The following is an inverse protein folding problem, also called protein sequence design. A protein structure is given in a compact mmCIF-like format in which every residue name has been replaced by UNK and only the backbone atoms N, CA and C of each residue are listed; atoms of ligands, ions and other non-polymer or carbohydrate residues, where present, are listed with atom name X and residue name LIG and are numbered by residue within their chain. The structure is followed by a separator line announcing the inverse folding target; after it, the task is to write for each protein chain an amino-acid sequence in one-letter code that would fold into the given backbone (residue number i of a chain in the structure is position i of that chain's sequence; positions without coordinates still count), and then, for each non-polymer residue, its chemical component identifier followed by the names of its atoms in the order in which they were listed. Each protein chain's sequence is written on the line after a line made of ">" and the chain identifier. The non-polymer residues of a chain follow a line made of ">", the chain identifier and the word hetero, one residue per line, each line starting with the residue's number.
data_IF_320705765486
#
_entry.id   IF_320705765486
#
_cell.length_a   1.000
_cell.length_b   1.000
_cell.length_c   1.000
_cell.angle_alpha   90.00
_cell.angle_beta   90.00
_cell.angle_gamma   90.00
#
_symmetry.space_group_name_H-M   'P 1'
#
loop_
_entity.id
_entity.type
_entity.pdbx_description
1 polymer ?
#
# COMPACT_ATOMS: atom_id res chain seq x y z
N UNK A 1 -1.00 15.67 -5.97
CA UNK A 1 -1.54 15.35 -4.71
C UNK A 1 -3.29 14.74 -5.47
N UNK A 2 -2.85 13.31 -6.01
CA UNK A 2 -4.29 12.28 -6.34
C UNK A 2 -5.23 12.75 -5.41
N UNK A 3 -6.43 13.49 -5.26
CA UNK A 3 -7.60 13.10 -4.27
C UNK A 3 -8.34 12.24 -4.36
N UNK A 4 -7.79 11.14 -4.30
CA UNK A 4 -8.53 9.70 -4.38
C UNK A 4 -8.72 9.15 -2.65
N UNK A 5 -8.06 10.09 -2.01
CA UNK A 5 -8.43 9.98 -0.29
C UNK A 5 -9.30 10.71 0.56
N UNK A 6 -9.88 11.38 0.14
CA UNK A 6 -11.23 12.04 0.48
C UNK A 6 -11.77 11.25 1.19
N UNK A 7 -12.56 10.95 2.34
CA UNK A 7 -13.44 10.13 2.63
C UNK A 7 -14.81 10.66 2.14
N UNK A 8 -14.65 9.34 1.21
CA UNK A 8 -15.90 9.13 0.57
C UNK A 8 -16.41 7.99 0.26
N UNK A 9 -18.15 7.49 -0.61
CA UNK A 9 -18.28 6.41 -0.50
C UNK A 9 -17.56 6.12 -1.46
N UNK A 10 -17.12 6.31 -2.62
CA UNK A 10 -15.63 6.13 -3.69
C UNK A 10 -14.85 5.74 -3.60
N UNK A 11 -14.16 6.24 -2.27
CA UNK A 11 -13.04 6.08 -2.09
C UNK A 11 -12.40 4.81 -0.98
N UNK A 12 -13.77 4.37 -0.63
CA UNK A 12 -14.06 3.50 0.53
C UNK A 12 -13.73 1.85 -0.38
N UNK A 13 -14.89 2.04 -1.57
CA UNK A 13 -15.29 1.01 -2.54
C UNK A 13 -13.91 0.41 -3.02
N UNK A 14 -12.79 1.92 -4.10
CA UNK A 14 -11.88 1.46 -4.57
C UNK A 14 -10.72 0.88 -3.25
N UNK A 15 -10.72 0.93 -2.58
CA UNK A 15 -9.70 0.82 -1.27
C UNK A 15 -10.05 -1.08 -1.15
N UNK A 16 -11.43 -1.33 -0.85
CA UNK A 16 -12.02 -2.90 -0.78
C UNK A 16 -11.61 -3.41 -2.08
N UNK A 17 -11.97 -3.48 -3.29
CA UNK A 17 -12.52 -3.72 -4.79
C UNK A 17 -11.29 -3.30 -5.46
N UNK A 18 -10.15 -2.97 -5.05
CA UNK A 18 -8.87 -2.98 -6.06
C UNK A 18 -7.41 -2.58 -5.31
N UNK A 19 -7.30 -2.01 -4.33
CA UNK A 19 -6.08 -1.76 -3.18
C UNK A 19 -5.73 -2.91 -2.70
N UNK A 20 -6.58 -3.60 -1.71
CA UNK A 20 -6.61 -4.53 -0.62
C UNK A 20 -6.73 -6.55 -1.42
N UNK A 21 -7.52 -6.00 -2.86
CA UNK A 21 -7.20 -7.17 -3.30
C UNK A 21 -6.09 -7.32 -4.13
N UNK A 22 -5.97 -6.11 -4.57
CA UNK A 22 -4.07 -6.52 -5.42
C UNK A 22 -3.07 -6.97 -4.29
N UNK A 23 -3.05 -6.33 -3.32
CA UNK A 23 -2.28 -6.66 -2.07
C UNK A 23 -2.30 -8.30 -1.80
N UNK A 24 -3.52 -8.60 -1.70
CA UNK A 24 -4.10 -10.00 -1.49
C UNK A 24 -3.11 -11.28 -2.84
N UNK A 25 -3.54 -10.46 -4.02
CA UNK A 25 -2.83 -10.85 -5.26
C UNK A 25 -1.39 -11.12 -5.54
N UNK A 26 -0.56 -9.80 -5.44
CA UNK A 26 0.45 -9.56 -4.77
C UNK A 26 1.04 -10.41 -4.07
N UNK A 27 0.48 -10.96 -2.81
CA UNK A 27 1.05 -11.80 -1.98
C UNK A 27 0.88 -13.13 -2.17
N UNK A 28 -0.27 -13.51 -3.06
CA UNK A 28 -0.63 -14.77 -3.43
C UNK A 28 0.54 -15.61 -4.66
N UNK A 29 1.06 -13.99 -5.28
CA UNK A 29 2.43 -14.14 -6.23
C UNK A 29 3.40 -14.63 -6.27
N UNK A 30 3.67 -14.21 -4.95
CA UNK A 30 5.14 -13.87 -4.18
C UNK A 30 5.92 -12.71 -4.49
N UNK A 31 5.13 -12.06 -4.83
CA UNK A 31 5.79 -10.17 -5.05
C UNK A 31 5.87 -9.79 -4.03
N UNK A 32 5.05 -9.80 -3.18
CA UNK A 32 4.97 -9.42 -1.65
C UNK A 32 5.07 -10.27 -0.14
N UNK A 33 6.10 -10.46 0.53
CA UNK A 33 6.67 -11.05 1.74
C UNK A 33 5.13 -10.69 2.79
N UNK A 34 4.70 -11.65 3.55
CA UNK A 34 3.90 -11.16 4.49
C UNK A 34 3.37 -10.52 5.12
N UNK A 35 4.96 -9.89 5.96
CA UNK A 35 5.22 -8.74 6.45
C UNK A 35 4.61 -7.74 5.70
N UNK A 36 5.09 -7.41 4.57
CA UNK A 36 4.51 -6.20 3.44
C UNK A 36 3.65 -5.71 3.04
N UNK A 37 2.50 -7.11 2.97
CA UNK A 37 1.08 -6.90 2.55
C UNK A 37 0.87 -6.53 3.76
N UNK A 38 0.80 -7.13 4.82
CA UNK A 38 0.39 -6.76 6.26
C UNK A 38 0.83 -5.33 6.27
N UNK A 39 1.89 -4.75 6.28
CA UNK A 39 1.90 -3.41 6.44
C UNK A 39 0.72 -2.48 5.47
N UNK A 40 1.14 -2.93 3.91
CA UNK A 40 0.20 -1.94 3.15
C UNK A 40 -1.27 -2.56 3.30
N UNK A 41 -1.91 -3.59 4.35
CA UNK A 41 -3.43 -3.44 4.15
C UNK A 41 -3.03 -2.60 5.29
N UNK A 42 -3.07 -2.08 6.39
CA UNK A 42 -2.88 -1.43 7.72
C UNK A 42 -2.60 0.33 7.06
N UNK A 43 -2.19 0.91 6.29
CA UNK A 43 -2.13 1.38 5.01
C UNK A 43 -3.29 1.75 4.40
N UNK A 44 -3.56 1.04 3.27
CA UNK A 44 -4.69 1.22 2.69
C UNK A 44 -5.85 1.68 3.24
N UNK A 45 -6.21 0.79 4.46
CA UNK A 45 -7.17 1.27 5.90
C UNK A 45 -7.32 2.10 6.43
N UNK A 46 -6.21 2.51 6.62
CA UNK A 46 -6.23 3.78 7.71
C UNK A 46 -5.64 5.47 6.70
N UNK A 47 -4.93 5.27 5.68
CA UNK A 47 -4.84 5.95 4.71
C UNK A 47 -3.67 6.80 4.64
N UNK A 48 -3.20 7.45 6.16
CA UNK A 48 -1.99 8.04 6.43
C UNK A 48 -1.53 7.18 7.71
N UNK A 49 -0.22 6.89 7.69
CA UNK A 49 0.15 5.79 9.29
C UNK A 49 1.52 6.20 9.38
N UNK A 50 1.84 6.40 10.88
CA UNK A 50 3.28 7.02 11.08
C UNK A 50 3.71 5.07 11.24
N UNK A 51 5.52 5.80 11.34
CA UNK A 51 6.44 4.09 11.95
C UNK A 51 5.48 3.21 13.04
N UNK A 52 5.43 4.20 14.01
CA UNK A 52 4.20 3.49 15.08
C UNK A 52 3.34 2.45 14.97
N UNK A 53 2.53 2.62 13.87
CA UNK A 53 1.74 1.92 13.68
C UNK A 53 1.64 0.59 12.97
N UNK A 54 2.84 0.35 12.24
CA UNK A 54 3.55 -0.55 11.75
C UNK A 54 4.16 -1.54 12.82
N UNK A 55 4.67 -1.39 13.80
CA UNK A 55 5.45 -1.86 14.78
C UNK A 55 4.78 -3.03 15.15
N UNK A 56 3.31 -3.53 14.75
CA UNK A 56 3.03 -4.58 15.66
C UNK A 56 2.99 -6.01 14.23
N UNK A 57 3.21 -5.41 13.26
CA UNK A 57 3.18 -6.19 11.82
C UNK A 57 4.84 -6.99 11.81
N UNK A 58 5.78 -6.04 12.34
CA UNK A 58 7.27 -6.31 12.14
C UNK A 58 8.17 -7.07 12.96
N UNK A 59 7.38 -7.76 13.81
CA UNK A 59 7.72 -8.59 14.56
C UNK A 59 9.85 -8.11 15.08
N UNK A 60 9.62 -6.81 15.22
CA UNK A 60 10.88 -6.55 16.02
C UNK A 60 10.68 -5.59 16.93
N UNK A 61 11.71 -5.33 18.08
CA UNK A 61 11.73 -5.04 19.44
C UNK A 61 11.97 -3.36 19.76
N UNK A 62 12.85 -3.04 18.73
CA UNK A 62 13.03 -1.60 18.69
C UNK A 62 12.75 -0.84 17.82
N UNK A 63 12.19 1.12 17.80
CA UNK A 63 11.70 1.68 17.47
C UNK A 63 12.75 1.92 15.70
N UNK A 64 14.02 1.76 16.53
CA UNK A 64 15.10 1.85 14.81
C UNK A 64 14.77 0.66 14.49
N UNK A 65 14.51 -0.51 14.00
CA UNK A 65 14.26 -1.47 13.44
C UNK A 65 12.93 -1.22 12.69
N UNK A 66 11.71 -0.84 12.99
CA UNK A 66 10.48 -0.42 12.76
C UNK A 66 10.92 0.71 11.71
N UNK A 67 11.72 1.35 11.84
CA UNK A 67 11.97 3.01 10.93
C UNK A 67 12.67 2.10 9.96
N UNK A 68 13.50 1.32 9.99
CA UNK A 68 14.42 0.55 8.99
C UNK A 68 13.50 -0.08 7.90
N UNK A 69 12.50 -1.09 8.78
CA UNK A 69 11.51 -1.76 7.81
C UNK A 69 10.65 -0.60 6.70
N UNK A 70 10.26 0.43 7.69
CA UNK A 70 9.35 1.01 6.68
C UNK A 70 10.32 2.15 5.73
N UNK A 71 11.47 2.06 5.80
CA UNK A 71 12.81 2.75 4.86
C UNK A 71 12.64 1.78 3.90
N UNK A 72 12.68 -0.01 4.11
CA UNK A 72 12.48 -0.31 2.71
C UNK A 72 11.89 -1.00 1.97
N UNK A 73 10.65 -0.61 2.80
CA UNK A 73 9.26 -0.11 1.87
C UNK A 73 9.07 1.01 1.00
N UNK A 74 10.11 1.84 1.84
CA UNK A 74 9.36 3.54 0.76
C UNK A 74 10.43 3.33 -0.35
N UNK A 75 11.78 2.61 0.18
CA UNK A 75 12.79 2.31 -0.92
C UNK A 75 12.88 1.76 -2.42
N UNK A 76 11.32 0.18 -2.01
CA UNK A 76 10.85 -0.47 -2.81
C UNK A 76 9.85 0.13 -3.79
N UNK A 77 9.73 1.38 -3.43
CA UNK A 77 8.42 2.49 -3.66
C UNK A 77 7.06 2.17 -3.46
N UNK A 78 6.65 1.28 -2.26
CA UNK A 78 5.67 0.98 -1.54
C UNK A 78 4.93 1.38 -1.10
N UNK A 79 5.94 2.61 -0.29
CA UNK A 79 5.00 4.05 0.45
C UNK A 79 5.96 5.24 0.02
N UNK A 80 5.32 6.48 0.65
CA UNK A 80 5.89 7.63 0.17
C UNK A 80 5.63 8.38 1.37
N UNK A 81 6.50 9.49 1.97
CA UNK A 81 5.98 10.38 2.99
C UNK A 81 4.89 11.23 2.09
N UNK A 82 4.36 11.41 3.28
CA UNK A 82 2.45 11.99 2.49
C UNK A 82 3.16 13.82 2.13
N UNK A 83 3.93 14.13 3.17
CA UNK A 83 4.96 15.32 2.72
C UNK A 83 6.17 15.15 2.84
N UNK A 84 6.92 16.45 2.41
CA UNK A 84 8.58 16.51 2.63
C UNK A 84 8.93 16.30 4.23
N UNK A 85 9.50 15.79 4.02
CA UNK A 85 10.40 15.68 5.63
C UNK A 85 9.27 15.15 6.32
N UNK A 86 8.14 14.34 6.39
CA UNK A 86 7.12 13.83 7.21
C UNK A 86 7.75 12.74 7.82
N UNK A 87 7.15 12.18 8.70
CA UNK A 87 7.10 10.95 9.42
C UNK A 87 6.09 10.05 9.58
N UNK A 88 5.22 10.70 8.58
CA UNK A 88 3.80 9.69 8.12
C UNK A 88 3.73 9.56 6.53
N UNK A 89 3.26 8.46 6.46
CA UNK A 89 3.43 7.79 5.32
C UNK A 89 1.95 7.37 4.89
N UNK A 90 1.87 7.70 3.44
CA UNK A 90 1.04 6.94 2.38
C UNK A 90 1.28 5.58 1.42
N UNK A 91 0.36 5.03 0.82
CA UNK A 91 0.77 4.04 -0.13
C UNK A 91 1.39 4.51 -1.26
N UNK A 92 2.44 4.03 -2.29
CA UNK A 92 3.20 4.14 -3.50
C UNK A 92 2.57 2.76 -3.86
N UNK A 93 1.94 3.32 -5.54
CA UNK A 93 1.87 2.20 -6.69
C UNK A 93 3.30 2.39 -7.69
N UNK A 94 4.16 2.85 -6.92
CA UNK A 94 5.48 3.37 -7.68
C UNK A 94 6.59 1.70 -7.33
N UNK A 95 6.09 0.65 -7.54
CA UNK A 95 6.42 -0.52 -7.30
C UNK A 95 6.52 -1.43 -8.81
N UNK A 96 6.96 -2.20 -9.46
CA UNK A 96 6.91 -2.92 -11.28
C UNK A 96 6.49 -4.19 -10.40
N UNK A 97 6.59 -4.71 -9.26
CA UNK A 97 6.37 -6.16 -8.78
C UNK A 97 4.86 -6.18 -8.54
N UNK A 98 4.42 -4.73 -7.99
CA UNK A 98 2.94 -4.30 -7.65
C UNK A 98 2.06 -4.04 -8.83
N UNK A 99 2.47 -3.19 -9.24
CA UNK A 99 1.85 -2.91 -10.63
C UNK A 99 0.64 -4.14 -11.35
N UNK A 100 1.62 -4.96 -11.45
CA UNK A 100 0.59 -6.14 -12.45
C UNK A 100 -0.64 -6.84 -11.37
N UNK A 101 -0.64 -6.53 -10.34
CA UNK A 101 -1.77 -7.11 -9.34
C UNK A 101 -2.92 -5.86 -9.41
N UNK A 102 -2.47 -4.65 -9.58
CA UNK A 102 -3.30 -3.40 -9.28
C UNK A 102 -4.14 -3.57 -10.36
N UNK A 103 -3.25 -3.38 -11.92
CA UNK A 103 -3.90 -3.45 -13.60
C UNK A 103 -4.70 -4.71 -13.49
N UNK A 104 -4.21 -6.17 -13.11
CA UNK A 104 -5.52 -7.07 -13.10
C UNK A 104 -6.74 -6.54 -12.43
N UNK A 105 -6.65 -6.07 -11.01
CA UNK A 105 -7.60 -5.67 -10.30
C UNK A 105 -8.60 -4.75 -11.31
N UNK A 106 -8.06 -3.67 -11.65
CA UNK A 106 -8.59 -2.65 -12.28
C UNK A 106 -9.62 -2.78 -13.41
N UNK A 107 -8.91 -4.25 -14.38
CA UNK A 107 -9.38 -4.36 -15.90
C UNK A 107 -10.27 -5.85 -15.23
N UNK A 108 -10.16 -6.20 -13.89
CA UNK A 108 -11.24 -7.13 -13.48
C UNK A 108 -12.50 -6.26 -12.83
N UNK A 109 -12.42 -5.64 -12.33
CA UNK A 109 -13.22 -4.03 -11.62
C UNK A 109 -13.50 -3.39 -12.96
N UNK A 110 -13.59 -3.27 -13.95
CA UNK A 110 -14.11 -2.49 -15.19
C UNK A 110 -13.68 -1.22 -15.13
N UNK A 111 -12.41 -0.83 -14.53
CA UNK A 111 -12.09 0.65 -14.57
C UNK A 111 -11.07 1.11 -15.55
N UNK A 112 -10.49 0.02 -16.30
CA UNK A 112 -9.73 -0.16 -17.59
C UNK A 112 -10.91 0.10 -18.70
N UNK A 113 -10.71 0.56 -19.84
CA UNK A 113 -11.27 0.22 -20.59
C UNK A 113 -11.24 -0.82 -21.69
N UNK A 114 -12.42 -1.15 -22.56
CA UNK A 114 -11.99 -2.92 -23.18
C UNK A 114 -10.93 -3.07 -23.96
N UNK A 115 -10.69 -2.18 -24.57
CA UNK A 115 -9.87 -1.87 -25.73
C UNK A 115 -7.96 -1.43 -25.73
N UNK A 116 -7.24 -1.65 -24.32
CA UNK A 116 -6.19 -1.73 -24.50
C UNK A 116 -5.36 -2.53 -24.90
#
# INVERSE_FOLDING_TARGET
>A
MLKLFEPSFGSEYLCESIIILAIKDARKRGRLTSETAEALHIVAKRQVVASGDLKSVFQVKSSTSVSRKVQSIIKDGLLIPEKENSRRYILSFNNPYMMPSITKMLAEGRFLPDNL
#
